data_IF_813729643271
#
_entry.id   IF_813729643271
#
_cell.length_a   1.000
_cell.length_b   1.000
_cell.length_c   1.000
_cell.angle_alpha   90.00
_cell.angle_beta   90.00
_cell.angle_gamma   90.00
#
_symmetry.space_group_name_H-M   'P 1'
#
loop_
_entity.id
_entity.type
_entity.pdbx_description
1 polymer ?
#
# COMPACT_ATOMS: atom_id res chain seq x y z
N UNK A 1 24.79 -13.01 -2.97
CA UNK A 1 25.46 -12.42 -1.91
C UNK A 1 24.01 -12.30 -0.67
N UNK A 2 24.27 -12.62 -0.28
CA UNK A 2 23.28 -13.08 0.82
C UNK A 2 22.48 -11.86 1.68
N UNK A 3 20.99 -11.61 1.67
CA UNK A 3 20.16 -10.69 2.05
C UNK A 3 19.71 -11.15 3.42
N UNK A 4 20.29 -10.56 4.21
CA UNK A 4 19.79 -10.76 5.61
C UNK A 4 18.27 -9.80 6.07
N UNK A 5 17.65 -11.37 6.14
CA UNK A 5 16.17 -11.36 6.44
C UNK A 5 15.72 -9.93 7.13
N UNK A 6 16.72 -9.75 8.14
CA UNK A 6 16.49 -7.97 8.82
C UNK A 6 16.42 -7.03 8.18
N UNK A 7 17.02 -6.98 6.76
CA UNK A 7 17.26 -6.03 5.97
C UNK A 7 15.79 -5.75 4.74
N UNK A 8 15.43 -6.76 4.39
CA UNK A 8 14.39 -7.09 3.67
C UNK A 8 12.94 -6.30 4.59
N UNK A 9 13.02 -7.12 5.86
CA UNK A 9 12.02 -6.34 6.60
C UNK A 9 11.82 -4.50 7.03
N UNK A 10 12.69 -4.03 7.06
CA UNK A 10 13.41 -2.73 6.87
C UNK A 10 13.01 -2.17 5.65
N UNK A 11 13.49 -2.18 4.78
CA UNK A 11 13.20 -2.20 3.46
C UNK A 11 11.17 -2.16 3.46
N UNK A 12 10.61 -2.93 3.57
CA UNK A 12 9.00 -3.52 3.89
C UNK A 12 8.69 -2.40 4.10
N UNK A 13 9.20 -2.46 5.35
CA UNK A 13 8.35 -1.19 6.64
C UNK A 13 8.58 0.01 6.03
N UNK A 14 9.58 0.42 5.43
CA UNK A 14 9.98 2.06 4.88
C UNK A 14 8.56 1.99 3.55
N UNK A 15 8.98 0.86 2.57
CA UNK A 15 7.56 1.41 1.69
C UNK A 15 5.97 1.46 1.86
N UNK A 16 5.68 0.52 3.06
CA UNK A 16 4.37 0.66 3.76
C UNK A 16 4.31 2.00 3.82
N UNK A 17 5.16 2.06 5.01
CA UNK A 17 5.21 3.66 5.44
C UNK A 17 5.15 5.02 4.46
N UNK A 18 6.06 4.73 3.52
CA UNK A 18 6.07 5.63 2.55
C UNK A 18 4.33 5.81 1.92
N UNK A 19 3.97 4.98 1.50
CA UNK A 19 2.73 4.57 0.75
C UNK A 19 1.58 5.01 1.93
N UNK A 20 1.80 5.16 3.29
CA UNK A 20 0.83 5.14 4.15
C UNK A 20 0.41 6.84 4.06
N UNK A 21 2.06 7.58 4.29
CA UNK A 21 1.87 9.19 3.93
C UNK A 21 1.20 9.39 2.88
N UNK A 22 1.58 9.07 1.48
CA UNK A 22 0.98 9.22 0.58
C UNK A 22 -0.37 9.06 0.35
N UNK A 23 -0.67 8.35 0.96
CA UNK A 23 -2.27 7.84 1.94
C UNK A 23 -3.84 9.01 2.24
N UNK A 24 -3.04 9.56 2.91
CA UNK A 24 -3.01 10.82 3.50
C UNK A 24 -3.52 12.04 2.94
N UNK A 25 -2.52 12.12 1.47
CA UNK A 25 -2.58 13.48 0.86
C UNK A 25 -3.42 13.46 -0.39
N UNK A 26 -3.85 12.43 -0.47
CA UNK A 26 -4.44 12.22 -1.82
C UNK A 26 -5.82 11.50 -2.01
N UNK A 27 -6.16 10.40 -1.16
CA UNK A 27 -7.17 9.68 -1.30
C UNK A 27 -7.07 8.09 -2.34
N UNK A 28 -6.24 8.45 -3.06
CA UNK A 28 -5.88 7.18 -4.28
C UNK A 28 -4.34 6.88 -4.30
N UNK A 29 -3.53 7.84 -3.87
CA UNK A 29 -2.37 7.58 -4.20
C UNK A 29 -1.58 6.51 -3.84
N UNK A 30 -2.23 6.14 -2.82
CA UNK A 30 -1.57 4.61 -2.08
C UNK A 30 -2.15 3.59 -2.82
N UNK A 31 -2.93 3.03 -3.51
CA UNK A 31 -3.22 2.01 -4.48
C UNK A 31 -1.96 1.90 -5.33
N UNK A 32 -1.62 3.12 -6.10
CA UNK A 32 -1.32 3.51 -7.26
C UNK A 32 0.39 3.36 -6.91
N UNK A 33 0.91 3.58 -5.90
CA UNK A 33 2.56 3.46 -5.88
C UNK A 33 2.50 2.01 -5.33
N UNK A 34 1.80 1.57 -4.26
CA UNK A 34 1.59 -0.02 -4.13
C UNK A 34 1.43 -0.51 -5.05
N UNK A 35 0.74 -0.37 -5.98
CA UNK A 35 0.73 -1.53 -7.24
C UNK A 35 2.34 -1.53 -7.88
N UNK A 36 2.39 -0.05 -8.21
CA UNK A 36 3.81 0.14 -8.74
C UNK A 36 4.95 -0.09 -8.05
N UNK A 37 4.74 -0.36 -6.77
CA UNK A 37 5.83 -0.98 -6.31
C UNK A 37 6.08 -2.39 -6.05
N UNK A 38 4.68 -3.34 -5.83
CA UNK A 38 3.99 -4.86 -6.03
C UNK A 38 4.61 -5.26 -7.59
N UNK A 39 4.22 -4.18 -8.63
CA UNK A 39 4.39 -5.26 -9.76
C UNK A 39 6.20 -4.85 -10.21
N UNK A 40 7.24 -4.21 -9.49
CA UNK A 40 8.63 -4.70 -9.31
C UNK A 40 8.92 -6.20 -9.35
N UNK A 41 7.87 -7.11 -8.35
CA UNK A 41 8.47 -8.09 -7.78
C UNK A 41 7.15 -9.07 -8.46
N UNK A 42 6.00 -8.73 -8.91
CA UNK A 42 4.98 -9.51 -9.30
C UNK A 42 3.81 -9.35 -10.37
N UNK A 43 3.25 -10.70 -11.36
CA UNK A 43 2.42 -9.92 -11.98
C UNK A 43 1.39 -8.41 -11.83
N UNK A 44 1.57 -7.83 -12.57
CA UNK A 44 0.61 -6.60 -12.45
C UNK A 44 -1.12 -6.58 -11.86
N UNK A 45 -1.20 -8.01 -12.63
CA UNK A 45 -3.04 -8.36 -12.35
C UNK A 45 -2.36 -9.01 -10.52
N UNK A 46 -1.93 -9.45 -10.59
CA UNK A 46 -1.53 -10.03 -8.64
C UNK A 46 -1.31 -8.72 -7.92
N UNK A 47 -0.41 -8.10 -8.09
CA UNK A 47 0.03 -7.13 -7.75
C UNK A 47 -1.36 -5.88 -7.00
N UNK A 48 -2.12 -5.81 -8.24
CA UNK A 48 -3.81 -5.22 -8.03
C UNK A 48 -4.69 -6.20 -7.12
N UNK A 49 -4.65 -7.08 -7.55
CA UNK A 49 -5.67 -7.96 -6.29
C UNK A 49 -4.82 -7.80 -5.05
N UNK A 50 -4.15 -7.61 -5.15
CA UNK A 50 -3.27 -8.04 -3.57
C UNK A 50 -4.09 -6.98 -3.05
N UNK A 51 -4.26 -5.69 -3.65
CA UNK A 51 -4.43 -4.37 -3.05
C UNK A 51 -5.97 -3.89 -3.07
N UNK A 52 -7.28 -4.70 -3.92
CA UNK A 52 -8.37 -5.24 -3.65
C UNK A 52 -8.53 -4.81 -2.08
N UNK A 53 -8.60 -5.36 -1.30
CA UNK A 53 -8.90 -6.03 0.00
C UNK A 53 -8.64 -4.66 1.39
N UNK A 54 -7.01 -4.30 1.15
CA UNK A 54 -6.74 -3.27 2.51
C UNK A 54 -7.57 -1.92 1.54
N UNK A 55 -7.49 -1.65 0.24
CA UNK A 55 -8.10 -0.50 -0.27
C UNK A 55 -9.73 -0.26 0.13
N UNK A 56 -10.18 -1.70 0.05
CA UNK A 56 -11.24 -1.39 0.38
C UNK A 56 -11.41 -0.57 1.99
N UNK A 57 -10.84 -2.05 2.82
CA UNK A 57 -11.24 -1.93 4.11
C UNK A 57 -10.61 -0.59 4.57
N UNK A 58 -9.73 0.28 4.07
CA UNK A 58 -9.24 1.74 4.67
C UNK A 58 -10.52 2.60 3.92
N UNK A 59 -10.69 2.43 2.77
CA UNK A 59 -11.71 3.67 2.40
C UNK A 59 -13.24 3.31 3.38
N UNK A 60 -13.39 2.27 3.50
CA UNK A 60 -14.86 2.46 4.40
C UNK A 60 -14.50 2.77 5.76
N UNK A 61 -13.70 2.42 6.24
CA UNK A 61 -12.77 3.09 7.76
C UNK A 61 -13.07 4.93 7.72
N UNK A 62 -12.59 5.04 6.22
CA UNK A 62 -12.49 6.62 6.24
C UNK A 62 -13.61 7.41 5.76
N UNK A 63 -14.84 6.82 5.45
CA UNK A 63 -16.33 6.96 4.93
C UNK A 63 -16.93 6.73 6.31
N UNK A 64 -16.63 6.23 7.61
CA UNK A 64 -17.38 6.08 8.81
C UNK A 64 -16.84 6.91 9.59
N UNK A 65 -15.75 7.19 9.09
CA UNK A 65 -15.62 8.54 10.44
C UNK A 65 -14.70 9.68 9.68
N UNK A 66 -15.11 10.10 8.60
CA UNK A 66 -15.07 11.53 7.58
C UNK A 66 -16.51 11.63 6.76
N UNK A 67 -17.30 10.71 6.64
CA UNK A 67 -18.69 10.96 5.74
C UNK A 67 -19.70 11.32 6.45
N UNK A 68 -19.60 11.21 7.99
CA UNK A 68 -20.62 12.07 8.76
C UNK A 68 -20.45 13.60 8.57
N UNK A 69 -19.87 14.34 7.43
CA UNK A 69 -20.23 15.96 7.29
C UNK A 69 -20.99 16.08 6.56
#
# INVERSE_FOLDING_TARGET
MFYEPKHGVVFGGDVLFAGGVAKGATGFALPLIAVGGLAAFLPAQTAVALMIVPTLVTNIWQALRQGLG
#
